data_IF_653189755866
#
_entry.id   IF_653189755866
#
_cell.length_a   1.000
_cell.length_b   1.000
_cell.length_c   1.000
_cell.angle_alpha   90.00
_cell.angle_beta   90.00
_cell.angle_gamma   90.00
#
_symmetry.space_group_name_H-M   'P 1'
#
loop_
_entity.id
_entity.type
_entity.pdbx_description
1 polymer ?
#
# COMPACT_ATOMS: atom_id res chain seq x y z
N UNK A 1 22.96 8.80 -17.32
CA UNK A 1 22.29 8.38 -16.28
C UNK A 1 23.66 8.79 -15.08
N UNK A 2 22.87 10.16 -14.13
CA UNK A 2 23.84 11.06 -13.69
C UNK A 2 24.78 9.79 -12.61
N UNK A 3 26.02 9.89 -12.52
CA UNK A 3 26.74 9.37 -11.86
C UNK A 3 27.02 10.20 -10.33
N UNK A 4 26.66 9.97 -9.11
CA UNK A 4 26.65 10.31 -7.97
C UNK A 4 27.68 10.41 -7.96
N UNK A 5 28.55 11.93 -6.83
CA UNK A 5 29.58 11.81 -7.03
C UNK A 5 30.07 11.49 -5.48
N UNK A 6 31.72 11.30 -5.36
CA UNK A 6 31.75 10.46 -4.00
C UNK A 6 31.16 11.40 -2.78
N UNK A 7 31.58 12.69 -3.18
CA UNK A 7 31.01 13.84 -2.26
C UNK A 7 29.24 13.89 -1.98
N UNK A 8 28.47 13.75 -2.47
CA UNK A 8 27.11 13.28 -2.40
C UNK A 8 26.52 12.28 -1.77
N UNK A 9 27.66 10.81 -1.96
CA UNK A 9 27.57 9.97 -1.18
C UNK A 9 28.03 9.81 0.50
N UNK A 10 29.00 10.96 0.32
CA UNK A 10 29.50 11.33 1.98
C UNK A 10 28.30 11.80 2.36
N UNK A 11 27.53 12.62 1.66
CA UNK A 11 26.41 13.50 2.42
C UNK A 11 25.15 13.29 2.59
N UNK A 12 25.27 12.21 1.65
CA UNK A 12 23.73 11.27 2.40
C UNK A 12 24.39 10.24 3.72
N UNK A 13 25.60 9.93 3.33
CA UNK A 13 25.96 8.64 4.78
C UNK A 13 25.90 9.33 5.75
N UNK A 14 26.71 10.95 5.98
CA UNK A 14 26.15 12.13 7.04
C UNK A 14 24.44 12.09 7.04
N UNK A 15 23.89 12.91 6.45
CA UNK A 15 22.32 12.51 6.59
C UNK A 15 22.04 11.38 7.47
N UNK A 16 22.00 10.19 7.03
CA UNK A 16 21.64 8.79 7.32
C UNK A 16 22.33 9.17 8.97
N UNK A 17 23.23 9.26 9.16
CA UNK A 17 23.61 9.05 10.78
C UNK A 17 23.44 9.94 11.86
N UNK A 18 22.98 10.89 10.95
CA UNK A 18 22.61 12.29 12.42
C UNK A 18 20.26 11.42 12.23
N UNK A 19 20.23 10.45 11.63
CA UNK A 19 18.83 9.84 11.91
C UNK A 19 18.69 9.22 13.27
N UNK A 20 18.38 9.69 13.96
CA UNK A 20 18.12 9.32 15.73
C UNK A 20 17.76 7.64 15.41
N UNK A 21 18.70 6.65 15.59
CA UNK A 21 18.36 5.49 15.90
C UNK A 21 18.93 5.20 17.44
N UNK A 22 18.07 5.70 18.18
CA UNK A 22 18.26 5.63 19.31
C UNK A 22 18.10 4.12 20.18
N UNK A 23 17.43 3.30 19.33
CA UNK A 23 17.06 1.94 20.10
C UNK A 23 18.41 0.69 18.54
N UNK A 24 19.20 1.65 17.84
CA UNK A 24 19.93 0.56 17.31
C UNK A 24 21.39 0.50 18.33
N UNK A 25 22.03 -1.22 18.10
CA UNK A 25 22.98 -1.20 18.57
C UNK A 25 24.11 -0.79 18.44
N UNK A 26 24.21 0.45 17.21
CA UNK A 26 25.39 1.16 17.39
C UNK A 26 25.72 2.14 18.03
N UNK A 27 24.63 3.36 18.42
CA UNK A 27 24.01 4.11 19.15
C UNK A 27 24.19 4.24 20.69
N UNK A 28 23.55 2.94 21.22
CA UNK A 28 24.03 2.70 22.89
C UNK A 28 24.88 2.44 23.51
N UNK A 29 26.01 2.82 22.36
CA UNK A 29 27.36 3.04 23.32
C UNK A 29 27.71 4.43 24.44
N UNK A 30 26.77 5.10 23.60
CA UNK A 30 26.17 6.32 24.04
C UNK A 30 25.30 6.72 25.22
N UNK A 31 24.55 5.75 25.26
CA UNK A 31 23.31 5.64 25.96
C UNK A 31 23.59 5.77 27.06
N UNK A 32 22.99 7.07 28.12
CA UNK A 32 22.77 6.60 30.06
C UNK A 32 21.77 5.23 30.27
N UNK A 33 20.89 5.13 29.72
CA UNK A 33 19.99 3.50 29.93
C UNK A 33 20.10 2.64 29.52
N UNK A 34 21.75 2.47 28.79
CA UNK A 34 22.13 1.15 27.97
C UNK A 34 21.63 0.10 29.17
N UNK A 35 21.78 -0.24 30.03
CA UNK A 35 21.76 -1.60 30.93
C UNK A 35 19.93 -2.02 31.16
N UNK A 36 19.13 -1.07 30.64
CA UNK A 36 17.55 -0.94 30.86
C UNK A 36 16.93 -1.24 29.69
N UNK A 37 17.62 -1.21 28.70
CA UNK A 37 17.39 -1.14 27.47
C UNK A 37 17.51 -1.88 25.98
N UNK A 38 16.74 -3.20 25.62
CA UNK A 38 17.01 -4.01 25.02
C UNK A 38 16.47 -3.54 23.81
N UNK A 39 17.24 -4.02 22.64
CA UNK A 39 17.22 -3.66 21.54
C UNK A 39 15.58 -3.92 20.98
N UNK A 40 15.07 -2.95 20.24
CA UNK A 40 14.07 -3.06 19.59
C UNK A 40 12.83 -2.95 20.51
N UNK A 41 12.54 -3.09 21.77
CA UNK A 41 11.42 -2.64 22.16
C UNK A 41 10.44 -1.80 21.50
N UNK A 42 9.26 -2.04 22.15
CA UNK A 42 8.19 -1.53 21.94
C UNK A 42 7.65 0.02 23.12
N UNK A 43 7.70 0.90 22.97
CA UNK A 43 7.75 1.79 23.55
C UNK A 43 7.00 1.59 25.18
N UNK A 44 5.72 1.02 24.90
CA UNK A 44 4.79 0.57 26.20
C UNK A 44 5.38 -0.86 27.22
N UNK A 45 6.11 -1.79 26.43
CA UNK A 45 7.32 -2.47 27.34
C UNK A 45 8.14 -1.65 28.11
N UNK A 46 8.84 -0.35 27.34
CA UNK A 46 10.01 0.35 28.27
C UNK A 46 9.33 1.06 29.24
N UNK A 47 8.00 1.48 29.04
CA UNK A 47 7.48 2.54 30.44
C UNK A 47 6.99 0.97 31.43
N UNK A 48 6.52 0.25 30.91
CA UNK A 48 5.92 -0.78 31.94
C UNK A 48 7.31 -1.48 32.49
N UNK A 49 8.06 -1.61 32.19
CA UNK A 49 9.39 -1.38 32.88
C UNK A 49 9.89 -0.82 33.61
N UNK A 50 9.94 0.59 33.10
CA UNK A 50 10.63 1.36 34.08
C UNK A 50 9.61 1.41 35.53
N UNK A 51 8.40 1.06 35.26
CA UNK A 51 7.42 1.08 36.37
C UNK A 51 7.58 0.02 37.37
N UNK A 52 7.94 -0.98 36.79
CA UNK A 52 8.48 -2.11 37.65
C UNK A 52 10.17 -1.50 38.57
N UNK A 53 11.05 -1.17 38.08
CA UNK A 53 12.06 -0.45 38.28
C UNK A 53 12.07 0.05 39.26
N UNK A 54 11.47 1.57 39.03
CA UNK A 54 11.18 2.87 39.95
C UNK A 54 10.20 2.11 41.37
N UNK A 55 9.19 1.00 41.35
CA UNK A 55 8.47 0.86 42.33
C UNK A 55 9.46 0.00 43.26
N UNK A 56 10.52 -0.96 42.53
CA UNK A 56 11.11 -2.04 43.56
C UNK A 56 12.56 -1.02 44.27
N UNK A 57 12.76 0.09 43.60
CA UNK A 57 13.73 1.00 43.85
C UNK A 57 13.56 1.80 45.34
N UNK A 58 12.07 2.47 44.99
CA UNK A 58 11.50 3.15 45.92
C UNK A 58 11.11 2.40 47.02
N UNK A 59 11.15 0.61 47.12
CA UNK A 59 10.83 0.09 48.30
C UNK A 59 12.74 -0.61 49.17
N UNK A 60 13.67 0.43 48.07
CA UNK A 60 14.89 -0.31 48.60
C UNK A 60 15.65 -1.93 48.16
N UNK A 61 15.10 -2.43 46.86
CA UNK A 61 15.32 -3.79 46.76
C UNK A 61 14.19 -4.46 45.96
N UNK A 62 14.05 -5.66 45.60
CA UNK A 62 12.85 -6.64 45.64
C UNK A 62 12.11 -7.29 46.51
N UNK A 63 13.18 -7.85 47.44
CA UNK A 63 12.98 -8.76 48.70
C UNK A 63 12.00 -7.33 49.91
N UNK A 64 12.18 -6.36 49.95
CA UNK A 64 11.40 -5.30 50.80
C UNK A 64 9.71 -4.58 49.72
N UNK A 65 9.69 -5.28 48.57
CA UNK A 65 8.35 -4.74 47.99
C UNK A 65 7.00 -4.98 48.88
N UNK A 66 6.10 -4.64 49.25
CA UNK A 66 4.67 -5.10 49.77
C UNK A 66 3.91 -6.12 48.94
N UNK A 67 3.63 -7.35 49.08
CA UNK A 67 2.44 -8.11 48.61
C UNK A 67 0.99 -8.14 49.31
N UNK A 68 0.88 -6.80 48.18
CA UNK A 68 -0.59 -6.23 49.02
C UNK A 68 -1.83 -7.29 48.26
N UNK A 69 -2.94 -7.14 48.56
CA UNK A 69 -4.16 -8.64 48.34
C UNK A 69 -4.53 -7.73 46.80
N UNK A 70 -4.25 -6.50 46.14
CA UNK A 70 -4.49 -5.91 45.59
C UNK A 70 -3.16 -6.29 43.93
N UNK A 71 -2.17 -6.04 44.63
CA UNK A 71 -1.32 -6.70 44.05
C UNK A 71 -1.27 -8.04 43.07
N UNK A 72 -1.57 -8.96 43.62
CA UNK A 72 -1.86 -10.16 44.18
C UNK A 72 -2.96 -10.78 43.05
N UNK A 73 -4.29 -9.93 43.00
CA UNK A 73 -5.53 -9.61 42.07
C UNK A 73 -5.06 -9.55 40.87
N UNK A 74 -4.13 -8.38 41.14
CA UNK A 74 -3.61 -7.90 39.27
C UNK A 74 -2.75 -8.88 38.78
N UNK A 75 -2.35 -9.56 39.23
CA UNK A 75 -0.75 -10.67 39.07
C UNK A 75 -1.83 -11.67 38.53
N UNK A 76 -2.72 -12.65 39.17
CA UNK A 76 -4.05 -13.03 38.70
C UNK A 76 -4.71 -12.76 37.46
N UNK A 77 -5.12 -11.73 37.43
CA UNK A 77 -5.73 -11.37 36.14
C UNK A 77 -5.28 -11.02 34.84
N UNK A 78 -3.37 -10.95 35.20
CA UNK A 78 -2.47 -10.82 33.95
C UNK A 78 -2.44 -11.46 33.10
N UNK A 79 -2.30 -12.75 33.35
CA UNK A 79 -2.52 -13.39 32.00
C UNK A 79 -3.52 -13.61 31.29
N UNK A 80 -4.82 -13.45 31.43
CA UNK A 80 -6.11 -13.02 30.85
C UNK A 80 -5.89 -12.02 30.03
N UNK A 81 -5.55 -10.85 30.78
CA UNK A 81 -5.68 -9.32 30.28
C UNK A 81 -4.43 -10.22 29.05
N UNK A 82 -3.40 -10.36 28.84
CA UNK A 82 -2.45 -10.72 27.95
C UNK A 82 -2.99 -11.09 26.90
N UNK A 83 -3.60 -12.31 27.41
CA UNK A 83 -4.35 -13.21 25.99
C UNK A 83 -5.36 -12.42 25.06
N UNK A 84 -5.74 -11.65 25.71
CA UNK A 84 -7.50 -11.14 25.39
C UNK A 84 -6.69 -9.61 24.57
N UNK A 85 -5.50 -9.40 25.08
CA UNK A 85 -4.82 -8.15 24.07
C UNK A 85 -4.61 -9.08 22.60
N UNK A 86 -3.96 -10.38 23.00
CA UNK A 86 -3.47 -11.44 22.19
C UNK A 86 -4.54 -11.34 21.24
N UNK A 87 -5.30 -11.55 21.08
CA UNK A 87 -6.89 -12.28 20.39
C UNK A 87 -7.50 -10.58 19.65
N UNK A 88 -7.07 -9.68 20.34
CA UNK A 88 -7.39 -8.27 19.87
C UNK A 88 -6.84 -7.73 18.47
N UNK A 89 -5.13 -8.11 18.94
CA UNK A 89 -4.29 -7.79 18.12
C UNK A 89 -4.53 -8.87 16.73
N UNK A 90 -4.51 -9.82 16.89
CA UNK A 90 -5.02 -10.83 15.92
C UNK A 90 -5.80 -10.34 15.62
N UNK A 91 -7.13 -10.13 15.90
CA UNK A 91 -8.52 -9.57 15.35
C UNK A 91 -8.22 -8.31 14.41
N UNK A 92 -7.24 -7.19 15.05
CA UNK A 92 -7.15 -6.21 14.29
C UNK A 92 -6.43 -6.52 13.12
N UNK A 93 -5.10 -7.36 12.81
CA UNK A 93 -4.32 -7.79 11.91
C UNK A 93 -5.31 -8.25 11.15
N UNK A 94 -5.74 -8.97 11.16
CA UNK A 94 -7.38 -9.57 10.30
C UNK A 94 -8.12 -8.74 9.46
N UNK A 95 -8.60 -7.91 10.60
CA UNK A 95 -9.79 -6.81 10.10
C UNK A 95 -8.93 -5.69 8.92
N UNK A 96 -7.14 -5.13 9.38
CA UNK A 96 -6.60 -4.75 8.71
C UNK A 96 -6.28 -5.09 6.98
N UNK A 97 -5.66 -6.20 6.99
CA UNK A 97 -5.66 -7.54 5.92
C UNK A 97 -7.08 -7.57 4.77
N UNK A 98 -8.06 -7.61 5.53
CA UNK A 98 -9.54 -7.90 5.29
C UNK A 98 -9.89 -6.59 4.50
N UNK A 99 -9.47 -5.76 4.62
CA UNK A 99 -9.75 -3.96 4.81
C UNK A 99 -8.71 -3.61 3.70
N UNK A 100 -7.91 -3.82 3.37
CA UNK A 100 -6.51 -3.61 2.09
C UNK A 100 -6.40 -4.40 1.32
N UNK A 101 -7.34 -5.72 1.51
CA UNK A 101 -7.56 -6.36 0.17
C UNK A 101 -9.08 -5.78 -0.49
N UNK A 102 -10.05 -5.92 -0.11
CA UNK A 102 -11.08 -4.95 -0.18
C UNK A 102 -10.64 -3.63 -0.61
N UNK A 103 -10.09 -2.70 -0.61
CA UNK A 103 -8.79 -1.42 -0.64
C UNK A 103 -8.33 -1.71 -2.16
N UNK A 104 -7.45 -2.78 -2.33
CA UNK A 104 -6.45 -2.83 -3.73
C UNK A 104 -7.89 -3.30 -4.36
N UNK A 105 -8.55 -4.27 -4.47
CA UNK A 105 -9.99 -4.74 -5.21
C UNK A 105 -10.63 -3.64 -5.67
N UNK A 106 -11.04 -2.67 -4.87
CA UNK A 106 -12.07 -1.57 -5.44
C UNK A 106 -10.74 -0.69 -6.25
N UNK A 107 -9.46 -0.46 -5.74
CA UNK A 107 -8.64 0.59 -6.60
C UNK A 107 -8.31 -0.31 -8.35
N UNK A 108 -8.06 -1.77 -7.92
CA UNK A 108 -8.10 -2.47 -9.31
C UNK A 108 -9.54 -2.30 -10.64
N UNK A 109 -10.73 -2.38 -9.52
CA UNK A 109 -11.54 -1.66 -10.54
C UNK A 109 -11.98 -0.52 -10.86
N UNK A 110 -11.71 0.39 -10.17
CA UNK A 110 -11.96 2.00 -10.90
C UNK A 110 -10.97 1.86 -12.07
N UNK A 111 -9.31 1.29 -11.55
CA UNK A 111 -8.72 2.07 -13.31
C UNK A 111 -9.10 0.53 -14.44
N UNK A 112 -9.99 -0.34 -14.01
CA UNK A 112 -10.18 -1.00 -15.35
C UNK A 112 -11.27 -0.49 -15.80
N UNK A 113 -12.27 0.41 -15.36
CA UNK A 113 -13.32 1.51 -15.61
C UNK A 113 -12.96 2.55 -16.18
N UNK A 114 -11.53 3.26 -15.77
CA UNK A 114 -10.74 4.20 -16.31
C UNK A 114 -10.74 3.93 -17.53
N UNK A 115 -9.63 2.69 -17.46
CA UNK A 115 -9.32 1.78 -18.61
C UNK A 115 -10.44 1.67 -19.56
N UNK A 116 -11.38 1.29 -19.49
CA UNK A 116 -12.88 0.96 -20.35
C UNK A 116 -13.31 2.50 -20.58
N UNK A 117 -12.91 3.53 -20.32
CA UNK A 117 -13.46 4.98 -20.58
C UNK A 117 -12.42 5.45 -21.98
N UNK A 118 -11.62 5.23 -21.42
CA UNK A 118 -10.42 5.66 -22.73
C UNK A 118 -10.43 4.72 -24.05
N UNK A 119 -10.60 3.07 -23.91
CA UNK A 119 -10.60 2.71 -24.92
C UNK A 119 -11.98 2.91 -25.73
N UNK A 120 -13.39 3.51 -24.93
CA UNK A 120 -14.16 3.70 -25.74
C UNK A 120 -13.94 4.97 -26.50
N UNK A 121 -13.43 6.19 -25.76
CA UNK A 121 -13.02 7.14 -27.05
C UNK A 121 -12.10 6.99 -27.80
N UNK A 122 -11.20 6.59 -27.51
CA UNK A 122 -10.37 5.99 -28.51
C UNK A 122 -10.90 5.23 -29.95
N UNK A 123 -11.76 4.56 -29.52
CA UNK A 123 -12.50 3.63 -30.13
C UNK A 123 -13.37 4.52 -31.47
N UNK A 124 -13.99 5.87 -30.68
CA UNK A 124 -15.16 6.50 -31.64
C UNK A 124 -14.17 7.76 -31.97
N UNK A 125 -13.20 7.96 -31.39
CA UNK A 125 -12.09 8.95 -32.38
C UNK A 125 -11.88 8.02 -33.45
N UNK A 126 -11.27 7.04 -33.67
CA UNK A 126 -10.90 6.32 -34.80
C UNK A 126 -11.73 6.03 -35.91
N UNK A 127 -13.21 5.47 -35.33
CA UNK A 127 -14.47 5.84 -36.53
C UNK A 127 -14.75 7.13 -36.76
N UNK A 128 -14.86 8.62 -35.71
CA UNK A 128 -15.00 9.64 -36.44
C UNK A 128 -13.92 10.08 -37.60
N UNK A 129 -12.33 9.49 -37.30
CA UNK A 129 -11.62 9.92 -38.32
C UNK A 129 -11.67 8.89 -39.32
N UNK A 130 -11.96 7.65 -39.38
CA UNK A 130 -12.37 6.97 -40.29
C UNK A 130 -13.42 7.49 -41.22
N UNK A 131 -14.54 8.18 -40.75
CA UNK A 131 -15.40 8.54 -41.67
C UNK A 131 -14.95 9.52 -42.41
N UNK A 132 -14.59 10.87 -41.64
CA UNK A 132 -13.70 12.40 -42.10
C UNK A 132 -13.24 11.23 -43.38
N UNK A 133 -11.92 10.48 -43.51
CA UNK A 133 -11.07 10.14 -44.42
C UNK A 133 -11.79 9.62 -45.42
N UNK A 134 -13.29 9.04 -44.75
CA UNK A 134 -14.20 8.52 -46.45
C UNK A 134 -14.50 9.37 -47.06
N UNK A 135 -15.45 10.75 -46.34
CA UNK A 135 -15.56 11.69 -47.17
C UNK A 135 -14.84 12.64 -47.32
N UNK A 136 -13.51 12.76 -47.39
CA UNK A 136 -12.34 13.39 -47.82
C UNK A 136 -12.06 12.60 -49.54
N UNK A 137 -12.25 11.11 -49.24
CA UNK A 137 -12.16 10.53 -50.83
C UNK A 137 -12.75 10.67 -51.47
N UNK A 138 -14.51 11.01 -50.88
CA UNK A 138 -15.63 10.69 -52.14
C UNK A 138 -15.20 12.14 -52.76
N UNK A 139 -14.49 13.23 -52.37
CA UNK A 139 -14.10 14.40 -53.50
C UNK A 139 -12.59 14.45 -54.28
N UNK A 140 -12.00 13.05 -54.13
CA UNK A 140 -10.80 12.98 -54.89
C UNK A 140 -11.06 12.13 -55.75
N UNK A 141 -10.46 11.92 -56.39
CA UNK A 141 -10.40 10.91 -57.85
C UNK A 141 -8.50 9.81 -58.07
N UNK A 142 -9.10 9.14 -59.01
CA UNK A 142 -8.02 8.35 -59.40
C UNK A 142 -7.01 7.56 -57.87
N UNK A 143 -5.58 7.73 -58.01
CA UNK A 143 -4.88 6.93 -56.74
C UNK A 143 -5.07 7.59 -55.53
N UNK A 144 -5.22 9.17 -55.27
CA UNK A 144 -5.63 9.69 -53.81
C UNK A 144 -6.83 8.98 -53.57
N UNK A 145 -7.84 8.70 -54.37
CA UNK A 145 -9.03 8.44 -53.39
C UNK A 145 -8.38 6.76 -52.56
N UNK A 146 -8.29 5.98 -53.92
CA UNK A 146 -7.86 4.95 -53.45
C UNK A 146 -6.70 4.46 -52.11
N UNK A 147 -5.97 5.44 -52.07
CA UNK A 147 -4.90 5.87 -50.56
C UNK A 147 -5.93 6.10 -49.04
N UNK A 148 -6.98 7.05 -49.82
CA UNK A 148 -7.70 8.13 -48.66
C UNK A 148 -8.94 6.69 -48.23
N UNK A 149 -9.03 5.93 -48.98
CA UNK A 149 -10.32 4.31 -48.67
C UNK A 149 -9.27 3.28 -47.69
N UNK A 150 -8.34 3.02 -48.63
CA UNK A 150 -7.48 2.33 -47.69
C UNK A 150 -7.24 2.78 -46.24
N UNK A 151 -6.45 4.11 -46.22
CA UNK A 151 -6.69 4.63 -45.16
C UNK A 151 -7.97 4.55 -44.08
N UNK A 152 -9.23 4.77 -44.39
CA UNK A 152 -10.27 4.44 -43.88
C UNK A 152 -10.41 3.02 -43.04
N UNK A 153 -9.87 2.28 -44.10
CA UNK A 153 -10.40 0.85 -43.75
C UNK A 153 -9.39 0.53 -42.61
N UNK A 154 -8.46 1.27 -42.75
CA UNK A 154 -7.35 0.68 -41.59
C UNK A 154 -7.33 1.42 -40.18
N UNK A 155 -8.45 2.21 -40.29
CA UNK A 155 -8.60 3.15 -38.99
C UNK A 155 -10.21 2.15 -38.28
N UNK A 156 -10.51 2.02 -39.45
CA UNK A 156 -12.43 0.94 -39.21
C UNK A 156 -11.91 -0.26 -38.41
N UNK A 157 -10.71 -0.84 -39.19
CA UNK A 157 -10.23 -2.06 -38.71
C UNK A 157 -9.62 -2.06 -37.01
N UNK A 158 -8.69 -0.57 -37.20
CA UNK A 158 -8.59 -0.59 -35.41
C UNK A 158 -9.02 -0.69 -34.35
N UNK A 159 -10.93 0.61 -34.62
CA UNK A 159 -11.97 0.84 -33.94
C UNK A 159 -12.55 -0.86 -33.60
N UNK A 160 -12.64 -1.57 -34.56
CA UNK A 160 -13.37 -2.50 -34.37
C UNK A 160 -12.19 -3.76 -33.38
N UNK A 161 -11.46 -3.53 -33.50
CA UNK A 161 -10.09 -4.03 -32.35
C UNK A 161 -10.25 -3.84 -31.19
N UNK A 162 -9.98 -2.13 -31.16
CA UNK A 162 -10.48 -1.49 -29.56
C UNK A 162 -11.93 -2.05 -29.27
N UNK A 163 -13.13 -2.30 -29.76
CA UNK A 163 -14.35 -2.54 -29.50
C UNK A 163 -14.33 -3.94 -28.73
N UNK A 164 -13.45 -4.62 -29.18
CA UNK A 164 -13.22 -6.18 -28.74
C UNK A 164 -12.67 -6.53 -27.63
N UNK A 165 -11.31 -5.36 -27.91
CA UNK A 165 -10.77 -5.31 -26.21
C UNK A 165 -12.05 -4.98 -25.26
N UNK A 166 -12.97 -3.64 -25.76
CA UNK A 166 -13.82 -3.04 -24.93
C UNK A 166 -14.70 -4.12 -23.59
N UNK A 167 -15.09 -4.88 -24.97
CA UNK A 167 -16.07 -6.37 -24.66
C UNK A 167 -15.33 -7.52 -23.84
N UNK A 168 -13.86 -7.49 -23.30
CA UNK A 168 -13.23 -8.08 -23.08
C UNK A 168 -13.39 -7.08 -21.71
N UNK A 169 -12.67 -6.32 -21.29
CA UNK A 169 -12.79 -5.33 -20.40
C UNK A 169 -13.81 -5.33 -19.50
N UNK A 170 -15.34 -5.27 -20.11
CA UNK A 170 -16.30 -5.09 -19.88
C UNK A 170 -17.07 -6.76 -18.59
N UNK A 171 -16.66 -7.59 -19.61
CA UNK A 171 -16.64 -8.76 -18.45
C UNK A 171 -15.87 -9.07 -17.45
N UNK A 172 -14.68 -8.60 -17.34
CA UNK A 172 -13.09 -8.70 -16.31
C UNK A 172 -14.25 -7.62 -15.30
N UNK A 173 -14.72 -6.47 -15.61
CA UNK A 173 -15.34 -5.67 -14.69
C UNK A 173 -16.26 -6.26 -13.78
N UNK A 174 -16.84 -7.02 -14.77
CA UNK A 174 -18.51 -7.83 -13.97
C UNK A 174 -17.90 -9.24 -13.02
N UNK A 175 -16.89 -9.55 -13.42
CA UNK A 175 -16.42 -10.39 -12.61
C UNK A 175 -15.73 -10.38 -11.59
N UNK A 176 -14.69 -9.32 -11.28
CA UNK A 176 -14.17 -8.68 -10.43
C UNK A 176 -15.22 -7.81 -9.38
N UNK A 177 -15.89 -7.12 -10.21
CA UNK A 177 -17.49 -6.67 -9.42
C UNK A 177 -18.21 -7.64 -8.49
N UNK A 178 -18.46 -8.86 -8.84
CA UNK A 178 -19.17 -9.87 -8.14
C UNK A 178 -18.06 -10.58 -7.40
N UNK A 179 -16.74 -10.56 -7.13
CA UNK A 179 -16.02 -11.09 -6.75
C UNK A 179 -16.29 -9.95 -5.37
N UNK A 180 -15.66 -8.65 -5.69
CA UNK A 180 -16.05 -7.91 -4.40
C UNK A 180 -17.02 -7.95 -3.79
N UNK A 181 -17.91 -8.20 -4.71
CA UNK A 181 -19.69 -8.18 -3.62
C UNK A 181 -19.88 -9.59 -2.39
N UNK A 182 -18.68 -10.67 -3.12
CA UNK A 182 -18.24 -11.65 -2.11
C UNK A 182 -17.32 -11.90 -0.97
N UNK A 183 -16.85 -10.69 -0.92
CA UNK A 183 -15.76 -10.04 0.01
C UNK A 183 -16.22 -9.61 1.04
N UNK A 184 -17.79 -9.45 0.84
CA UNK A 184 -18.83 -9.03 2.30
C UNK A 184 -18.81 -10.16 3.75
#
# INVERSE_FOLDING_TARGET
MGHATAQDLLANVKKLLILSHGQASVERGFSVNKEVETTNIMGDTVVARRLVCDYVALHGGVTKVPLTKELLKSVEAARTRYCDYLTEERRKKELEAKARKRKAAEDDLEELRKRKKTILEVSQGLAREADKTAEEAEAKSGTKMAELISKSNILRKSSKKKLAELEIIEKEIEAKGAELRKIE
#
